data_IF_002171421831
#
_entry.id   IF_002171421831
#
_cell.length_a   1.000
_cell.length_b   1.000
_cell.length_c   1.000
_cell.angle_alpha   90.00
_cell.angle_beta   90.00
_cell.angle_gamma   90.00
#
_symmetry.space_group_name_H-M   'P 1'
#
loop_
_entity.id
_entity.type
_entity.pdbx_description
1 polymer ?
#
# COMPACT_ATOMS: atom_id res chain seq x y z
N UNK A 1 49.55 28.90 -74.80
CA UNK A 1 50.13 29.88 -74.01
C UNK A 1 48.45 30.82 -73.40
N UNK A 2 48.35 30.86 -72.21
CA UNK A 2 48.81 30.08 -70.69
C UNK A 2 47.20 30.70 -70.41
N UNK A 3 46.68 29.28 -69.56
CA UNK A 3 46.49 28.72 -68.97
C UNK A 3 45.63 29.42 -67.18
N UNK A 4 44.62 28.62 -66.41
CA UNK A 4 44.37 29.24 -65.60
C UNK A 4 43.29 30.12 -65.50
N UNK A 5 42.32 30.14 -65.59
CA UNK A 5 40.90 30.21 -64.63
C UNK A 5 39.67 28.94 -64.29
N UNK A 6 40.50 28.39 -63.17
CA UNK A 6 38.92 27.35 -62.76
C UNK A 6 39.66 26.74 -61.75
N UNK A 7 40.07 27.78 -60.71
CA UNK A 7 39.89 27.63 -59.10
C UNK A 7 39.76 28.64 -58.35
N UNK A 8 38.33 28.41 -58.04
CA UNK A 8 37.87 28.75 -56.72
C UNK A 8 36.13 28.34 -56.97
N UNK A 9 35.91 27.61 -56.18
CA UNK A 9 34.59 26.92 -55.52
C UNK A 9 34.90 25.49 -54.20
N UNK A 10 36.03 25.25 -53.89
CA UNK A 10 36.38 24.46 -53.00
C UNK A 10 36.36 24.76 -51.86
N UNK A 11 36.13 26.07 -50.95
CA UNK A 11 37.11 26.67 -50.03
C UNK A 11 35.89 26.87 -48.78
N UNK A 12 34.24 27.02 -49.11
CA UNK A 12 33.46 27.35 -48.68
C UNK A 12 32.44 26.13 -47.61
N UNK A 13 32.66 25.03 -47.67
CA UNK A 13 31.66 23.73 -47.11
C UNK A 13 32.49 23.00 -46.00
N UNK A 14 33.45 22.81 -45.83
CA UNK A 14 34.17 22.27 -44.66
C UNK A 14 33.83 22.74 -43.37
N UNK A 15 34.29 24.53 -42.90
CA UNK A 15 34.11 24.85 -41.84
C UNK A 15 32.44 24.51 -41.10
N UNK A 16 31.28 24.49 -42.17
CA UNK A 16 30.12 24.46 -41.62
C UNK A 16 29.74 23.10 -40.69
N UNK A 17 30.11 21.93 -41.62
CA UNK A 17 30.07 20.67 -41.04
C UNK A 17 30.78 20.38 -40.15
N UNK A 18 32.10 20.62 -39.79
CA UNK A 18 32.76 20.73 -38.01
C UNK A 18 31.76 21.38 -37.13
N UNK A 19 31.70 22.72 -37.70
CA UNK A 19 30.65 23.30 -36.55
C UNK A 19 29.48 22.95 -36.25
N UNK A 20 28.62 22.17 -37.33
CA UNK A 20 27.23 21.59 -37.30
C UNK A 20 27.65 20.04 -35.99
N UNK A 21 28.54 19.48 -36.46
CA UNK A 21 29.07 18.78 -35.25
C UNK A 21 29.06 18.86 -34.02
N UNK A 22 30.03 19.75 -33.64
CA UNK A 22 30.27 20.21 -32.77
C UNK A 22 29.53 20.61 -31.63
N UNK A 23 28.17 21.49 -32.33
CA UNK A 23 27.52 22.26 -32.48
C UNK A 23 25.95 20.91 -31.51
N UNK A 24 26.22 19.49 -32.30
CA UNK A 24 25.26 18.50 -31.89
C UNK A 24 25.40 17.61 -30.94
N UNK A 25 27.32 17.39 -30.59
CA UNK A 25 27.37 17.09 -29.44
C UNK A 25 27.58 17.79 -28.58
N UNK A 26 27.14 19.01 -28.43
CA UNK A 26 27.02 20.05 -27.26
C UNK A 26 25.72 20.16 -26.99
N UNK A 27 25.19 19.83 -27.76
CA UNK A 27 23.68 19.01 -27.65
C UNK A 27 23.09 18.14 -26.75
N UNK A 28 23.55 16.86 -27.30
CA UNK A 28 23.71 15.63 -26.42
C UNK A 28 24.16 15.85 -25.46
N UNK A 29 25.46 16.31 -25.07
CA UNK A 29 25.65 16.81 -23.68
C UNK A 29 25.27 17.48 -22.78
N UNK A 30 24.85 18.46 -23.08
CA UNK A 30 23.54 19.50 -22.32
C UNK A 30 22.25 18.47 -22.01
N UNK A 31 21.45 17.49 -23.38
CA UNK A 31 20.34 16.58 -22.70
C UNK A 31 21.02 15.84 -22.03
N UNK A 32 21.93 15.22 -21.71
CA UNK A 32 22.57 13.97 -21.32
C UNK A 32 22.32 14.37 -19.86
N UNK A 33 22.94 16.06 -19.56
CA UNK A 33 22.84 16.47 -18.12
C UNK A 33 21.92 16.73 -17.46
N UNK A 34 21.07 16.98 -18.59
CA UNK A 34 19.44 17.80 -17.83
C UNK A 34 18.85 16.44 -17.74
N UNK A 35 18.77 15.14 -18.49
CA UNK A 35 18.38 13.89 -17.60
C UNK A 35 18.92 13.44 -16.62
N UNK A 36 20.65 12.99 -16.26
CA UNK A 36 21.01 12.57 -15.20
C UNK A 36 20.53 13.45 -13.93
N UNK A 37 20.42 15.05 -14.08
CA UNK A 37 20.23 15.95 -13.00
C UNK A 37 18.67 16.04 -12.67
N UNK A 38 18.00 15.80 -13.67
CA UNK A 38 16.31 15.45 -13.58
C UNK A 38 16.53 14.38 -12.91
N UNK A 39 16.53 13.08 -13.83
CA UNK A 39 16.84 12.04 -12.70
C UNK A 39 17.34 11.66 -11.01
N UNK A 40 18.43 12.51 -11.35
CA UNK A 40 18.57 12.58 -9.63
C UNK A 40 17.96 13.79 -8.78
N UNK A 41 17.34 14.72 -9.40
CA UNK A 41 15.89 15.57 -8.97
C UNK A 41 14.94 15.08 -8.24
N UNK A 42 14.17 14.10 -9.25
CA UNK A 42 13.20 13.38 -9.37
C UNK A 42 13.46 12.14 -8.33
N UNK A 43 14.70 11.43 -8.46
CA UNK A 43 14.99 10.46 -7.10
C UNK A 43 15.40 11.54 -6.27
N UNK A 44 15.86 12.06 -5.76
CA UNK A 44 16.10 13.37 -4.36
C UNK A 44 14.47 13.75 -3.83
N UNK A 45 14.07 14.15 -4.79
CA UNK A 45 12.38 14.40 -4.39
C UNK A 45 11.36 13.50 -4.15
N UNK A 46 11.81 11.85 -5.00
CA UNK A 46 10.97 10.74 -4.11
C UNK A 46 12.14 10.40 -3.00
N UNK A 47 12.76 10.30 -2.83
CA UNK A 47 13.83 10.25 -1.38
C UNK A 47 13.23 11.29 -0.26
N UNK A 48 13.17 12.67 -0.39
CA UNK A 48 12.66 13.46 0.19
C UNK A 48 11.22 14.07 0.54
N UNK A 49 10.44 14.17 -0.92
CA UNK A 49 9.29 14.86 -0.45
C UNK A 49 8.48 14.00 -1.33
N UNK A 50 8.83 12.31 -1.30
CA UNK A 50 7.95 11.22 -1.68
C UNK A 50 6.42 11.44 -1.01
N UNK A 51 5.86 11.64 -1.79
CA UNK A 51 4.25 11.67 -1.21
C UNK A 51 3.78 10.58 -1.18
N UNK A 52 3.94 10.35 0.41
CA UNK A 52 3.40 9.10 1.25
C UNK A 52 3.97 9.11 2.33
N UNK A 53 3.38 9.99 3.01
CA UNK A 53 3.79 10.50 4.67
C UNK A 53 4.66 9.53 5.26
N UNK A 54 5.68 9.89 5.74
CA UNK A 54 6.62 9.26 7.04
C UNK A 54 5.06 9.73 7.88
N UNK A 55 4.19 8.98 8.09
CA UNK A 55 3.61 8.19 10.01
C UNK A 55 4.74 7.67 10.39
N UNK A 56 4.98 8.48 11.39
CA UNK A 56 5.88 8.04 12.35
C UNK A 56 5.22 7.45 13.69
N UNK A 57 5.09 6.33 13.35
CA UNK A 57 3.95 5.55 14.31
C UNK A 57 5.11 4.99 15.13
N UNK A 58 6.20 5.04 15.80
CA UNK A 58 6.83 4.60 16.96
C UNK A 58 6.29 3.57 17.11
N UNK A 59 6.79 2.10 16.99
CA UNK A 59 6.41 0.97 16.78
C UNK A 59 6.96 0.66 19.01
N UNK A 60 5.70 0.11 19.20
CA UNK A 60 5.75 0.01 20.63
C UNK A 60 6.78 -0.81 21.30
N UNK A 61 7.25 -0.91 22.20
CA UNK A 61 8.20 -1.45 23.01
C UNK A 61 8.17 -2.94 23.66
N UNK A 62 6.80 -3.05 23.63
CA UNK A 62 6.24 -4.29 24.01
C UNK A 62 6.30 -5.31 23.42
N UNK A 63 6.44 -6.48 23.70
CA UNK A 63 6.69 -7.68 23.17
C UNK A 63 5.52 -8.06 22.41
N UNK A 64 5.58 -8.56 21.34
CA UNK A 64 4.38 -9.17 20.81
C UNK A 64 4.08 -10.48 21.17
N UNK A 65 2.88 -10.77 21.32
CA UNK A 65 2.13 -12.23 21.99
C UNK A 65 0.80 -12.36 20.74
N UNK A 66 0.42 -13.52 20.90
CA UNK A 66 -0.52 -14.18 20.11
C UNK A 66 -1.87 -14.01 20.90
N UNK A 67 -1.90 -13.80 22.14
CA UNK A 67 -3.10 -14.06 23.21
C UNK A 67 -4.03 -12.54 23.87
N UNK A 68 -4.94 -12.67 23.25
CA UNK A 68 -6.12 -10.83 23.39
C UNK A 68 -5.69 -10.90 25.07
N UNK A 69 -5.54 -9.57 25.45
CA UNK A 69 -5.96 -9.22 26.87
C UNK A 69 -6.94 -9.73 27.71
N UNK A 70 -7.23 -9.88 28.84
CA UNK A 70 -8.25 -10.28 29.31
C UNK A 70 -9.34 -8.98 28.99
N UNK A 71 -10.48 -9.81 28.50
CA UNK A 71 -12.14 -9.01 27.79
C UNK A 71 -12.07 -8.47 26.74
N UNK A 72 -11.23 -8.60 25.83
CA UNK A 72 -10.63 -7.91 24.70
C UNK A 72 -11.32 -9.04 23.87
N UNK A 73 -12.49 -9.41 23.16
CA UNK A 73 -12.72 -10.26 21.98
C UNK A 73 -12.50 -10.34 21.15
N UNK A 74 -12.47 -11.24 20.30
CA UNK A 74 -13.19 -11.16 18.15
C UNK A 74 -13.92 -10.01 18.34
N UNK A 75 -15.45 -10.12 18.72
CA UNK A 75 -16.67 -8.62 18.63
C UNK A 75 -15.86 -7.36 18.53
N UNK A 76 -14.75 -6.97 19.60
CA UNK A 76 -14.68 -5.87 19.93
C UNK A 76 -13.61 -5.41 18.67
N UNK A 77 -12.83 -6.63 18.39
CA UNK A 77 -11.95 -6.36 17.04
C UNK A 77 -12.96 -6.11 15.65
N UNK A 78 -13.72 -7.10 15.64
CA UNK A 78 -14.49 -6.70 14.42
C UNK A 78 -15.09 -5.34 14.48
N UNK A 79 -16.03 -4.68 15.53
CA UNK A 79 -16.57 -4.07 15.55
C UNK A 79 -15.84 -2.38 15.24
N UNK A 80 -13.90 -2.63 16.13
CA UNK A 80 -13.49 -1.50 15.74
C UNK A 80 -13.35 -1.69 13.95
N UNK A 81 -13.20 -1.94 13.58
CA UNK A 81 -12.96 -2.83 12.22
C UNK A 81 -13.77 -2.39 11.48
N UNK A 82 -15.34 -2.38 11.83
CA UNK A 82 -16.72 -2.08 10.84
C UNK A 82 -16.97 -0.08 11.61
N UNK A 83 -16.64 0.23 12.74
CA UNK A 83 -17.18 1.66 12.90
C UNK A 83 -16.13 2.52 11.91
N UNK A 84 -14.64 1.84 11.89
CA UNK A 84 -13.76 2.92 10.93
C UNK A 84 -13.83 2.98 9.29
N UNK A 85 -14.65 1.50 9.20
CA UNK A 85 -15.54 1.74 7.77
C UNK A 85 -16.69 2.30 7.26
N UNK A 86 -17.16 2.62 8.23
CA UNK A 86 -18.47 3.44 8.06
C UNK A 86 -19.17 4.47 8.62
N UNK A 87 -17.42 4.89 9.16
CA UNK A 87 -17.63 6.76 9.88
C UNK A 87 -16.42 6.83 8.91
N UNK A 88 -15.90 6.83 8.35
CA UNK A 88 -15.12 7.24 6.81
C UNK A 88 -15.65 7.76 5.53
N UNK A 89 -16.92 7.31 5.52
CA UNK A 89 -17.91 7.94 4.75
C UNK A 89 -18.33 6.65 3.73
N UNK A 90 -17.78 5.55 3.50
CA UNK A 90 -18.09 3.96 2.86
C UNK A 90 -19.64 4.33 2.66
N UNK A 91 -20.27 4.75 3.72
CA UNK A 91 -21.61 4.79 4.15
C UNK A 91 -22.80 5.19 3.00
N UNK A 92 -21.71 6.17 1.93
CA UNK A 92 -22.45 6.30 1.20
C UNK A 92 -22.11 5.64 -0.55
N UNK A 93 -21.35 4.67 -0.65
CA UNK A 93 -21.36 3.14 -1.61
C UNK A 93 -23.13 2.61 -1.42
N UNK A 94 -23.37 2.40 -0.12
CA UNK A 94 -24.11 1.62 0.47
C UNK A 94 -25.36 1.73 0.37
N UNK A 95 -26.11 3.61 -0.06
CA UNK A 95 -27.36 3.95 -0.11
C UNK A 95 -27.90 3.46 -1.45
N UNK A 96 -27.17 2.76 -2.02
CA UNK A 96 -27.67 2.46 -3.82
C UNK A 96 -27.30 1.08 -3.90
N UNK A 97 -26.24 0.52 -3.19
CA UNK A 97 -26.11 -0.71 -3.38
C UNK A 97 -27.37 -1.71 -3.38
N UNK A 98 -27.45 -2.50 -4.32
CA UNK A 98 -28.65 -3.57 -4.42
C UNK A 98 -28.32 -4.40 -3.36
N UNK A 99 -29.52 -5.66 -2.94
CA UNK A 99 -29.45 -6.45 -1.95
C UNK A 99 -28.24 -7.01 -1.90
N UNK A 100 -27.85 -7.68 -3.25
CA UNK A 100 -26.55 -8.33 -3.97
C UNK A 100 -25.13 -7.44 -3.69
N UNK A 101 -25.20 -6.84 -2.66
CA UNK A 101 -23.86 -5.97 -3.31
C UNK A 101 -23.04 -5.20 -1.69
N UNK A 102 -22.31 -5.86 -1.28
CA UNK A 102 -21.91 -5.76 0.09
C UNK A 102 -20.33 -6.19 0.21
N UNK A 103 -19.60 -5.36 1.19
CA UNK A 103 -18.72 -5.10 1.30
C UNK A 103 -18.20 -6.44 2.81
N UNK A 104 -17.42 -7.23 2.28
CA UNK A 104 -16.46 -8.57 3.14
C UNK A 104 -15.12 -8.67 3.76
N UNK A 105 -14.86 -8.82 5.52
CA UNK A 105 -13.49 -8.74 5.38
C UNK A 105 -13.41 -10.01 6.54
N UNK A 106 -12.30 -10.34 6.17
CA UNK A 106 -12.19 -11.51 6.80
C UNK A 106 -10.49 -11.39 7.57
N UNK A 107 -10.50 -11.24 8.71
CA UNK A 107 -9.40 -11.03 9.42
C UNK A 107 -8.29 -12.38 10.13
N UNK A 108 -7.02 -12.16 10.19
CA UNK A 108 -6.04 -13.14 10.56
C UNK A 108 -5.32 -12.05 11.77
N UNK A 109 -5.69 -12.52 12.62
CA UNK A 109 -4.67 -11.83 14.06
C UNK A 109 -3.04 -12.34 13.73
N UNK A 110 -2.51 -11.25 13.24
CA UNK A 110 -1.14 -11.37 13.78
C UNK A 110 -0.01 -11.29 14.52
N UNK A 111 -0.50 -10.41 16.15
CA UNK A 111 -0.65 -10.59 17.42
C UNK A 111 -0.57 -9.04 17.74
N UNK A 112 -0.33 -9.19 19.05
CA UNK A 112 -0.92 -7.90 19.77
C UNK A 112 0.24 -7.70 20.51
N UNK A 113 0.25 -6.06 21.00
CA UNK A 113 1.41 -5.31 21.85
C UNK A 113 0.62 -5.27 23.00
N UNK A 114 0.88 -5.71 24.25
CA UNK A 114 0.14 -5.76 26.28
C UNK A 114 0.58 -4.09 26.13
N UNK A 115 0.27 -3.24 26.28
CA UNK A 115 1.46 -1.50 26.74
C UNK A 115 0.76 -1.67 27.94
N UNK A 116 0.18 -2.10 28.76
CA UNK A 116 -0.61 -2.13 30.08
C UNK A 116 -1.61 -2.73 30.17
N UNK A 117 -2.87 -2.52 31.66
CA UNK A 117 -3.68 -3.18 31.80
C UNK A 117 -5.34 -2.71 31.44
N UNK A 118 -5.03 -1.45 30.58
CA UNK A 118 -5.62 -0.43 29.65
C UNK A 118 -5.64 -0.17 28.42
N UNK A 119 -4.09 -0.32 27.84
CA UNK A 119 -3.76 -0.05 26.41
C UNK A 119 -3.27 -1.39 25.80
N UNK A 120 -3.37 -1.69 25.05
CA UNK A 120 -3.21 -2.72 23.92
C UNK A 120 -3.24 -2.31 22.53
N UNK A 121 -2.33 -3.39 21.30
CA UNK A 121 -2.36 -2.56 19.97
C UNK A 121 -2.34 -3.94 19.08
N UNK A 122 -3.60 -4.21 18.44
CA UNK A 122 -3.60 -5.54 17.59
C UNK A 122 -3.33 -4.96 16.33
N UNK A 123 -2.54 -6.56 15.79
CA UNK A 123 -2.34 -6.57 14.27
C UNK A 123 -2.90 -7.20 13.49
N UNK A 124 -3.84 -6.90 12.56
CA UNK A 124 -4.53 -8.14 11.81
C UNK A 124 -3.48 -7.98 10.28
N UNK A 125 -3.71 -9.10 9.58
CA UNK A 125 -3.79 -9.06 8.27
C UNK A 125 -5.40 -9.08 7.66
N UNK A 126 -5.98 -8.56 6.95
CA UNK A 126 -7.31 -8.79 6.43
C UNK A 126 -7.29 -8.62 5.04
N UNK A 127 -8.29 -9.74 4.47
CA UNK A 127 -8.72 -9.84 3.27
C UNK A 127 -9.92 -9.11 3.20
N UNK A 128 -9.80 -8.43 2.13
CA UNK A 128 -11.05 -7.10 2.14
C UNK A 128 -11.62 -7.29 0.97
N UNK A 129 -12.80 -7.30 0.56
CA UNK A 129 -13.33 -7.49 -0.97
C UNK A 129 -14.20 -6.94 -0.93
N UNK A 130 -14.76 -6.06 -2.02
CA UNK A 130 -16.32 -6.05 -2.38
C UNK A 130 -16.88 -7.05 -3.59
N UNK A 131 -18.01 -7.73 -3.14
CA UNK A 131 -18.56 -8.76 -3.96
C UNK A 131 -19.97 -7.80 -4.05
N UNK A 132 -20.25 -8.44 -5.45
CA UNK A 132 -21.56 -8.47 -6.07
C UNK A 132 -21.75 -9.74 -6.68
N UNK A 133 -23.41 -10.27 -6.44
CA UNK A 133 -23.66 -11.93 -6.78
C UNK A 133 -22.75 -12.97 -6.38
N UNK A 134 -22.09 -13.18 -5.03
CA UNK A 134 -20.70 -13.74 -5.05
C UNK A 134 -19.54 -13.70 -5.63
N UNK A 135 -19.92 -12.85 -6.38
CA UNK A 135 -18.39 -12.42 -7.37
C UNK A 135 -17.53 -11.21 -6.66
N UNK A 136 -16.07 -11.22 -6.83
CA UNK A 136 -15.61 -10.11 -6.00
C UNK A 136 -15.34 -9.29 -7.45
N UNK A 137 -15.27 -7.86 -7.05
CA UNK A 137 -15.44 -7.09 -8.26
C UNK A 137 -14.28 -6.18 -7.63
N UNK A 138 -13.52 -6.14 -6.63
CA UNK A 138 -12.13 -5.62 -6.13
C UNK A 138 -11.91 -6.07 -4.64
N UNK A 139 -11.05 -6.18 -4.97
CA UNK A 139 -10.38 -6.24 -3.12
C UNK A 139 -9.01 -6.36 -2.90
N UNK A 140 -7.93 -6.24 -1.35
CA UNK A 140 -6.75 -6.09 -1.54
C UNK A 140 -6.67 -6.99 -0.26
N UNK A 141 -5.86 -7.36 0.00
CA UNK A 141 -5.03 -7.20 1.25
C UNK A 141 -4.50 -6.32 2.30
N UNK A 142 -4.68 -5.96 3.06
CA UNK A 142 -4.61 -4.82 3.96
C UNK A 142 -4.07 -5.44 5.28
N UNK A 143 -2.84 -4.86 5.69
CA UNK A 143 -2.49 -4.54 7.19
C UNK A 143 -2.97 -3.80 8.18
N UNK A 144 -3.53 -3.98 9.01
CA UNK A 144 -4.33 -3.32 10.18
C UNK A 144 -3.58 -3.44 11.34
N UNK A 145 -3.51 -2.05 12.07
CA UNK A 145 -2.86 -1.64 13.58
C UNK A 145 -4.09 -0.89 13.98
N UNK A 146 -4.77 -2.08 15.57
CA UNK A 146 -5.81 -0.94 15.95
C UNK A 146 -5.19 -0.48 17.81
N UNK A 147 -5.20 0.64 17.87
CA UNK A 147 -4.86 1.06 19.20
C UNK A 147 -6.53 0.81 19.81
N UNK A 148 -6.25 -0.25 21.17
CA UNK A 148 -7.47 -0.55 22.32
C UNK A 148 -6.92 0.65 23.41
N UNK A 149 -8.10 1.31 24.00
CA UNK A 149 -7.75 1.38 25.21
C UNK A 149 -9.22 0.99 26.44
N UNK A 150 -8.75 0.38 26.94
CA UNK A 150 -10.02 0.14 28.28
C UNK A 150 -10.56 0.89 28.92
N UNK A 151 -12.06 1.73 28.42
CA UNK A 151 -13.27 2.50 28.45
C UNK A 151 -14.10 2.02 29.95
N UNK A 152 -13.99 2.21 31.26
CA UNK A 152 -15.53 1.72 31.99
C UNK A 152 -15.48 0.23 32.01
N UNK A 153 -13.86 -0.56 32.08
CA UNK A 153 -14.58 -1.56 31.88
C UNK A 153 -14.64 -2.43 30.21
N UNK A 154 -14.94 -1.65 29.28
CA UNK A 154 -14.87 -2.55 28.12
C UNK A 154 -13.74 -1.64 27.23
N UNK A 155 -12.82 -2.72 26.32
CA UNK A 155 -12.31 -2.32 25.24
C UNK A 155 -13.02 -1.69 24.23
N UNK A 156 -11.95 -0.31 23.48
CA UNK A 156 -12.47 0.39 22.60
C UNK A 156 -11.70 0.58 21.85
N UNK A 157 -11.76 0.31 20.39
CA UNK A 157 -10.90 0.64 19.23
C UNK A 157 -10.72 2.36 19.12
N UNK A 158 -9.84 2.88 19.38
CA UNK A 158 -9.90 4.14 19.03
C UNK A 158 -8.89 4.52 17.73
N UNK A 159 -7.85 3.91 17.13
CA UNK A 159 -7.22 4.18 15.80
C UNK A 159 -6.96 3.30 15.06
N UNK A 160 -7.03 3.08 13.83
CA UNK A 160 -7.15 1.96 12.65
C UNK A 160 -6.54 2.59 11.87
N UNK A 161 -4.92 1.91 11.89
CA UNK A 161 -3.82 2.65 10.53
C UNK A 161 -4.09 1.31 9.74
N UNK A 162 -4.11 1.76 8.60
CA UNK A 162 -4.53 0.70 7.02
C UNK A 162 -3.96 0.63 5.91
N UNK A 163 -2.52 0.56 5.68
CA UNK A 163 -1.81 0.75 5.06
C UNK A 163 -2.33 -0.41 4.15
N UNK A 164 -2.76 -0.31 2.54
CA UNK A 164 -2.78 -1.29 1.54
C UNK A 164 -1.52 -2.35 1.72
N UNK A 165 -1.67 -3.88 0.94
CA UNK A 165 -0.86 -4.28 1.01
C UNK A 165 0.17 -4.46 -0.14
N UNK A 166 1.24 -4.38 -0.56
CA UNK A 166 1.70 -5.31 -1.49
C UNK A 166 3.13 -4.35 -1.11
N UNK A 167 4.10 -5.20 -2.60
CA UNK A 167 5.28 -4.58 -2.33
C UNK A 167 6.19 -2.55 -2.20
N UNK A 168 5.10 -2.00 -2.79
CA UNK A 168 4.94 -0.47 -2.22
C UNK A 168 4.94 -0.17 -1.26
N UNK A 169 4.36 -0.80 -0.23
CA UNK A 169 3.88 -0.48 0.98
C UNK A 169 4.98 -0.96 2.33
N UNK A 170 5.91 -1.90 1.80
CA UNK A 170 6.66 -2.90 3.11
C UNK A 170 7.34 -1.80 3.72
N UNK A 171 7.98 -0.79 3.04
CA UNK A 171 9.00 -0.12 4.01
C UNK A 171 8.35 0.57 4.76
N UNK A 172 6.85 1.20 4.50
CA UNK A 172 6.12 1.89 5.90
C UNK A 172 5.65 0.90 6.40
N UNK A 173 5.52 -0.71 6.24
CA UNK A 173 5.23 -1.67 7.39
C UNK A 173 6.49 -2.39 8.10
N UNK A 174 7.24 -2.43 7.63
CA UNK A 174 8.80 -2.22 8.27
C UNK A 174 9.08 -0.88 9.27
N UNK A 175 8.79 -0.05 8.94
CA UNK A 175 8.68 0.93 9.95
C UNK A 175 8.00 1.11 10.95
N UNK A 176 6.88 1.01 10.42
CA UNK A 176 5.45 0.91 11.99
C UNK A 176 5.45 0.09 12.63
N UNK A 177 5.61 -1.70 12.35
CA UNK A 177 5.07 -2.16 13.34
C UNK A 177 6.34 -3.64 13.52
N UNK A 178 5.88 -3.85 14.10
CA UNK A 178 7.09 -5.05 15.04
C UNK A 178 7.84 -6.03 13.60
N UNK A 179 9.13 -5.76 13.54
CA UNK A 179 9.54 -6.61 12.42
C UNK A 179 9.56 -8.02 12.63
N UNK A 180 9.21 -8.54 13.36
CA UNK A 180 8.73 -10.30 13.79
C UNK A 180 7.55 -10.58 12.73
N UNK A 181 6.42 -9.34 13.21
CA UNK A 181 5.55 -9.69 12.25
C UNK A 181 5.65 -9.06 10.85
N UNK A 182 6.02 -7.83 10.58
CA UNK A 182 6.66 -7.43 8.90
C UNK A 182 7.37 -8.61 8.14
N UNK A 183 7.84 -9.42 8.74
CA UNK A 183 8.63 -10.20 8.46
C UNK A 183 7.90 -11.91 8.23
N UNK A 184 6.77 -11.72 9.11
CA UNK A 184 5.65 -12.73 8.90
C UNK A 184 5.15 -12.40 7.72
N UNK A 185 4.75 -11.27 7.43
CA UNK A 185 3.97 -10.41 6.25
C UNK A 185 4.95 -10.73 5.09
N UNK A 186 5.99 -10.32 4.98
CA UNK A 186 6.99 -10.59 3.87
C UNK A 186 7.76 -11.47 3.74
N UNK A 187 6.77 -12.84 3.82
CA UNK A 187 7.72 -14.44 4.24
C UNK A 187 6.86 -14.88 3.06
N UNK A 188 7.55 -16.41 2.31
CA UNK A 188 6.84 -17.27 1.90
C UNK A 188 5.67 -17.51 2.87
N UNK A 189 5.74 -18.01 4.23
CA UNK A 189 4.81 -18.01 4.98
C UNK A 189 3.43 -17.48 4.75
N UNK A 190 3.63 -16.09 4.69
CA UNK A 190 2.67 -14.76 4.43
C UNK A 190 1.72 -15.79 3.21
N UNK A 191 2.22 -16.48 2.11
CA UNK A 191 1.32 -17.17 1.01
C UNK A 191 0.06 -17.97 1.86
N UNK A 192 0.76 -18.84 2.26
CA UNK A 192 -0.03 -19.69 2.92
C UNK A 192 -1.60 -19.24 3.80
N UNK A 193 -1.15 -18.13 4.68
CA UNK A 193 -1.84 -17.48 5.49
C UNK A 193 -3.16 -16.62 4.65
N UNK A 194 -2.43 -15.97 3.58
CA UNK A 194 -3.05 -15.04 2.42
C UNK A 194 -3.81 -16.02 1.94
N UNK A 195 -3.92 -17.00 1.25
CA UNK A 195 -4.42 -17.98 0.96
C UNK A 195 -5.58 -18.56 1.82
N UNK A 196 -5.67 -19.15 2.98
CA UNK A 196 -5.87 -19.50 4.57
C UNK A 196 -7.23 -18.50 3.89
N UNK A 197 -7.07 -17.22 4.19
CA UNK A 197 -8.24 -16.03 4.89
C UNK A 197 -8.76 -15.34 4.11
N UNK A 198 -8.21 -15.56 2.44
CA UNK A 198 -9.02 -15.55 0.61
C UNK A 198 -9.89 -16.98 1.04
N UNK A 199 -9.27 -18.06 1.02
CA UNK A 199 -10.60 -18.90 0.90
C UNK A 199 -11.45 -19.17 1.52
N UNK A 200 -11.28 -18.35 2.73
CA UNK A 200 -12.59 -18.75 4.14
C UNK A 200 -13.42 -17.56 3.69
N UNK A 201 -12.90 -16.77 3.28
CA UNK A 201 -13.46 -15.38 2.86
C UNK A 201 -14.60 -15.72 1.96
N UNK A 202 -13.98 -16.55 0.82
CA UNK A 202 -14.89 -17.04 -0.41
C UNK A 202 -15.84 -17.69 -0.33
N UNK A 203 -15.67 -18.98 0.52
CA UNK A 203 -16.42 -19.77 0.91
C UNK A 203 -17.97 -19.13 1.85
N UNK A 204 -17.47 -17.95 2.51
CA UNK A 204 -18.39 -17.64 3.16
C UNK A 204 -19.23 -16.85 2.57
N UNK A 205 -18.80 -16.09 1.51
CA UNK A 205 -19.36 -15.06 0.50
C UNK A 205 -20.33 -16.43 -0.53
N UNK A 206 -19.57 -17.72 -0.67
CA UNK A 206 -20.71 -18.12 -1.47
C UNK A 206 -21.94 -18.89 -0.40
N UNK A 207 -21.73 -19.32 0.77
CA UNK A 207 -22.34 -19.68 1.82
C UNK A 207 -23.39 -18.77 1.17
N UNK A 208 -23.59 -17.65 2.02
CA UNK A 208 -24.24 -16.47 2.28
C UNK A 208 -25.05 -16.23 1.29
N UNK A 209 -24.93 -16.35 -0.16
CA UNK A 209 -25.07 -16.05 -1.50
C UNK A 209 -26.22 -17.60 -2.11
N UNK A 210 -25.68 -18.54 -1.27
CA UNK A 210 -26.61 -20.12 -1.58
C UNK A 210 -27.79 -20.12 -0.80
N UNK A 211 -27.88 -19.43 0.71
CA UNK A 211 -28.74 -19.45 1.44
C UNK A 211 -29.65 -18.28 0.51
N UNK A 212 -29.63 -17.80 0.23
CA UNK A 212 -31.10 -16.55 -0.37
C UNK A 212 -31.45 -17.06 -1.97
N UNK A 213 -30.30 -18.12 -2.57
CA UNK A 213 -31.46 -18.50 -3.53
C UNK A 213 -32.35 -19.52 -3.35
N UNK A 214 -32.60 -20.53 -1.95
CA UNK A 214 -33.67 -21.31 -1.59
C UNK A 214 -34.87 -20.48 -1.09
N UNK A 215 -35.52 -19.14 -0.77
CA UNK A 215 -36.62 -18.54 -0.53
C UNK A 215 -37.85 -18.10 -1.71
#
# INVERSE_FOLDING_TARGET
MNDANKETNTAYEEPKKKVYVKLIIFLALITAMFIVLGAKFVSFYYKTHGIGGRYFYKGCDAEVVHQLPEGLTDEDISNAVIMDKYDNGFDHEYTTAGESDFFVETHYLLGVQNIDNKNCKVYLLSDCGHYKDSVLQSGSLVVKMIDFEKQKGQWVGDYLWEPRGGAMYEGSIRETIPSELADLIFSDEETEIKKTITDETEEKVKAYYNTDKVA
#
